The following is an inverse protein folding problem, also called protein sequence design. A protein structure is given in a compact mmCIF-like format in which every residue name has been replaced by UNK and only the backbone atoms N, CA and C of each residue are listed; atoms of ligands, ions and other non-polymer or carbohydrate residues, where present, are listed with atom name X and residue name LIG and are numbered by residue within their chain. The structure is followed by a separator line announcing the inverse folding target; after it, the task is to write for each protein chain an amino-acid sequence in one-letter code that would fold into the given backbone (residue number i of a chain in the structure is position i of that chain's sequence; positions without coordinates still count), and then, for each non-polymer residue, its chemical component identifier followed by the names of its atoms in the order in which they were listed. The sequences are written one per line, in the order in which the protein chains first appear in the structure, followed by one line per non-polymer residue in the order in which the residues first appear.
data_IF_920582261955
#
_entry.id   IF_920582261955
#
_cell.length_a   1.000
_cell.length_b   1.000
_cell.length_c   1.000
_cell.angle_alpha   90.00
_cell.angle_beta   90.00
_cell.angle_gamma   90.00
#
_symmetry.space_group_name_H-M   'P 1'
#
loop_
_entity.id
_entity.type
_entity.pdbx_description
1 polymer ?
#
# COMPACT_ATOMS: atom_id res chain seq x y z
N UNK A 1 36.88 -29.07 -15.29
CA UNK A 1 35.79 -28.93 -14.49
C UNK A 1 34.70 -28.21 -15.94
N UNK A 2 33.00 -29.07 -16.15
CA UNK A 2 32.65 -28.89 -17.18
C UNK A 2 31.54 -27.56 -17.21
N UNK A 3 31.88 -26.28 -18.08
CA UNK A 3 31.44 -25.81 -17.69
C UNK A 3 29.69 -25.64 -18.50
N UNK A 4 28.85 -26.06 -17.55
CA UNK A 4 27.24 -26.42 -17.93
C UNK A 4 26.79 -25.38 -18.52
N UNK A 5 25.85 -25.92 -20.13
CA UNK A 5 25.37 -25.03 -20.61
C UNK A 5 23.83 -24.87 -19.05
N UNK A 6 23.66 -24.01 -18.24
CA UNK A 6 22.49 -23.62 -17.35
C UNK A 6 21.26 -23.11 -17.77
N UNK A 7 20.72 -24.61 -17.63
CA UNK A 7 19.11 -24.25 -18.50
C UNK A 7 18.42 -22.88 -18.19
N UNK A 8 17.25 -22.76 -19.13
CA UNK A 8 16.68 -21.64 -19.15
C UNK A 8 15.50 -21.14 -18.10
N UNK A 9 15.92 -22.17 -17.54
CA UNK A 9 15.08 -22.31 -15.55
C UNK A 9 16.26 -20.77 -14.51
N UNK A 10 17.34 -20.53 -14.64
CA UNK A 10 17.72 -19.46 -14.05
C UNK A 10 17.63 -17.99 -14.20
N UNK A 11 16.30 -17.47 -15.23
CA UNK A 11 16.08 -16.46 -15.33
C UNK A 11 15.68 -15.17 -14.61
N UNK A 12 15.70 -15.80 -13.26
CA UNK A 12 15.14 -15.02 -12.10
C UNK A 12 16.07 -15.46 -10.88
N UNK A 13 17.05 -15.76 -10.93
CA UNK A 13 18.03 -16.01 -9.44
C UNK A 13 18.52 -14.69 -9.39
N UNK A 14 18.10 -14.48 -7.96
CA UNK A 14 18.64 -13.06 -7.19
C UNK A 14 20.30 -13.70 -6.68
N UNK A 15 21.41 -12.23 -7.06
CA UNK A 15 22.92 -12.39 -7.03
C UNK A 15 23.19 -11.15 -6.53
N UNK A 16 24.47 -11.41 -5.71
CA UNK A 16 25.15 -9.73 -5.08
C UNK A 16 26.25 -9.95 -5.63
N UNK A 17 26.51 -8.52 -6.24
CA UNK A 17 27.87 -8.05 -6.68
C UNK A 17 28.18 -6.98 -6.01
N UNK A 18 29.51 -6.86 -5.63
CA UNK A 18 30.07 -5.64 -4.70
C UNK A 18 29.01 -5.03 -3.39
N UNK A 19 28.66 -6.12 -3.02
CA UNK A 19 27.43 -5.39 -1.80
C UNK A 19 26.08 -5.40 -2.35
N UNK A 20 25.55 -5.10 -3.70
CA UNK A 20 24.59 -4.56 -4.33
C UNK A 20 23.98 -5.43 -4.61
N UNK A 21 22.52 -5.92 -5.08
CA UNK A 21 21.63 -6.46 -5.48
C UNK A 21 21.20 -6.40 -6.68
N UNK A 22 20.88 -7.84 -7.65
CA UNK A 22 20.85 -7.80 -8.59
C UNK A 22 20.11 -9.16 -8.86
N UNK A 23 18.93 -8.95 -10.35
CA UNK A 23 18.26 -10.24 -11.22
C UNK A 23 19.28 -10.63 -12.14
N UNK A 24 19.66 -12.18 -12.12
CA UNK A 24 20.47 -12.62 -13.06
C UNK A 24 19.18 -13.19 -14.31
N UNK A 25 20.00 -12.36 -15.39
CA UNK A 25 18.86 -12.38 -17.20
C UNK A 25 19.44 -13.18 -17.65
N UNK A 26 20.99 -13.20 -18.01
CA UNK A 26 21.72 -13.25 -18.96
C UNK A 26 22.61 -14.30 -18.53
N UNK A 27 23.15 -15.57 -19.25
CA UNK A 27 24.25 -16.22 -19.12
C UNK A 27 25.41 -16.69 -20.20
N UNK A 28 26.17 -16.65 -20.83
CA UNK A 28 26.24 -16.30 -22.11
C UNK A 28 28.14 -15.33 -22.42
N UNK A 29 28.09 -15.88 -23.61
CA UNK A 29 29.41 -15.42 -24.28
C UNK A 29 28.70 -13.44 -25.10
N UNK A 30 29.58 -12.35 -25.26
CA UNK A 30 29.27 -11.31 -24.91
C UNK A 30 30.22 -10.16 -26.20
N UNK A 31 29.90 -10.99 -27.81
CA UNK A 31 30.93 -10.40 -28.70
C UNK A 31 31.07 -8.74 -28.99
N UNK A 32 32.20 -8.75 -29.41
CA UNK A 32 33.17 -9.78 -29.05
C UNK A 32 34.12 -9.38 -28.01
N UNK A 33 34.28 -8.95 -26.53
CA UNK A 33 34.38 -9.83 -25.67
C UNK A 33 34.41 -11.10 -25.34
N UNK A 34 35.44 -11.92 -24.88
CA UNK A 34 35.85 -13.35 -24.76
C UNK A 34 35.54 -13.48 -23.53
N UNK A 35 34.78 -14.50 -22.93
CA UNK A 35 34.60 -15.84 -21.77
C UNK A 35 33.25 -15.17 -21.50
N UNK A 36 33.27 -16.23 -21.08
CA UNK A 36 31.91 -15.97 -19.74
C UNK A 36 30.76 -14.61 -18.94
N UNK A 37 29.79 -14.08 -19.50
CA UNK A 37 29.15 -13.26 -18.60
C UNK A 37 27.99 -13.06 -17.98
N UNK A 38 27.53 -12.73 -17.27
CA UNK A 38 26.49 -12.41 -16.69
C UNK A 38 26.12 -11.43 -17.00
N UNK A 39 24.33 -11.21 -17.39
CA UNK A 39 23.81 -10.38 -17.74
C UNK A 39 22.73 -10.03 -16.27
N UNK A 40 22.85 -8.93 -15.72
CA UNK A 40 22.42 -9.04 -14.52
C UNK A 40 21.39 -7.11 -14.29
N UNK A 41 20.43 -7.67 -13.63
CA UNK A 41 19.34 -6.45 -13.39
C UNK A 41 19.71 -5.56 -12.16
N UNK A 42 19.92 -4.81 -12.13
CA UNK A 42 20.02 -4.17 -11.03
C UNK A 42 18.93 -3.91 -9.92
N UNK A 43 18.56 -4.05 -8.63
CA UNK A 43 17.86 -3.27 -7.83
C UNK A 43 18.05 -2.25 -7.57
N UNK A 44 18.88 -0.76 -7.54
CA UNK A 44 19.30 0.29 -8.49
C UNK A 44 19.38 0.61 -9.31
N UNK A 45 18.56 0.97 -10.61
CA UNK A 45 18.94 1.33 -11.98
C UNK A 45 20.07 1.89 -12.11
N UNK A 46 19.92 3.43 -10.86
CA UNK A 46 21.46 3.87 -11.26
C UNK A 46 23.32 3.61 -11.09
N UNK A 47 22.89 2.05 -10.41
CA UNK A 47 23.91 1.32 -11.14
C UNK A 47 24.51 1.00 -12.02
N UNK A 48 23.72 0.63 -12.85
CA UNK A 48 23.53 -0.37 -14.27
C UNK A 48 23.61 0.96 -15.08
N UNK A 49 24.14 0.10 -16.32
CA UNK A 49 24.65 0.55 -17.95
C UNK A 49 23.95 0.97 -18.78
N UNK A 50 23.14 0.19 -18.92
CA UNK A 50 22.10 -0.19 -20.09
C UNK A 50 21.64 -1.26 -20.39
N UNK A 51 20.55 -1.25 -21.04
CA UNK A 51 18.78 -2.12 -21.17
C UNK A 51 19.21 -3.42 -21.26
N UNK A 52 20.41 -3.97 -21.53
CA UNK A 52 20.77 -5.54 -21.64
C UNK A 52 20.91 -5.83 -23.13
N UNK A 53 21.36 -4.22 -24.19
CA UNK A 53 22.27 -4.57 -25.22
C UNK A 53 23.64 -4.37 -24.89
N UNK A 54 24.32 -5.10 -26.00
CA UNK A 54 26.00 -4.98 -26.00
C UNK A 54 25.76 -4.49 -27.80
N UNK A 55 26.75 -3.89 -27.83
CA UNK A 55 27.01 -3.47 -29.77
C UNK A 55 25.54 -3.59 -30.51
N UNK A 56 24.62 -3.25 -30.34
CA UNK A 56 23.43 -3.23 -31.10
C UNK A 56 22.49 -4.44 -31.05
N UNK A 57 22.99 -5.60 -30.52
CA UNK A 57 22.26 -6.86 -29.95
C UNK A 57 22.07 -6.92 -28.56
N UNK A 58 20.60 -7.46 -28.18
CA UNK A 58 20.15 -7.65 -27.20
C UNK A 58 20.19 -8.81 -26.93
N UNK A 59 20.63 -8.86 -25.78
CA UNK A 59 20.42 -10.24 -24.75
C UNK A 59 19.93 -10.23 -23.34
N UNK A 60 19.16 -9.33 -23.55
CA UNK A 60 17.97 -9.85 -22.16
C UNK A 60 17.40 -8.41 -22.17
N UNK A 61 16.46 -7.63 -21.72
CA UNK A 61 15.47 -6.47 -21.45
C UNK A 61 15.92 -6.49 -19.90
N UNK A 62 15.77 -5.03 -19.61
CA UNK A 62 15.81 -4.49 -18.42
C UNK A 62 14.18 -3.22 -18.14
N UNK A 63 13.78 -3.25 -17.35
CA UNK A 63 12.39 -1.85 -16.71
C UNK A 63 12.74 -1.01 -16.68
N UNK A 64 14.51 -0.63 -16.42
CA UNK A 64 14.96 0.99 -16.56
C UNK A 64 16.19 0.90 -17.88
N UNK A 65 16.25 1.79 -18.76
CA UNK A 65 16.80 1.67 -19.85
C UNK A 65 18.76 2.04 -19.77
N UNK A 66 18.68 1.92 -18.34
CA UNK A 66 20.30 1.82 -17.48
C UNK A 66 20.26 0.56 -16.64
N UNK A 67 19.56 -0.01 -16.43
CA UNK A 67 19.12 -0.74 -15.13
C UNK A 67 20.32 -2.30 -15.21
N UNK A 68 20.73 -2.82 -16.69
CA UNK A 68 21.47 -3.73 -16.87
C UNK A 68 22.99 -3.25 -16.97
N UNK A 69 23.63 -4.57 -16.10
CA UNK A 69 25.39 -5.21 -16.59
C UNK A 69 25.51 -6.06 -17.15
N UNK A 70 26.51 -6.47 -17.75
CA UNK A 70 27.43 -7.32 -18.31
C UNK A 70 28.50 -7.41 -16.81
N UNK A 71 28.73 -8.71 -16.00
CA UNK A 71 29.25 -8.55 -15.04
C UNK A 71 30.02 -9.94 -14.86
N UNK A 72 31.42 -9.79 -14.26
CA UNK A 72 32.25 -11.45 -14.72
C UNK A 72 31.41 -12.03 -13.40
N UNK A 73 31.38 -13.61 -14.11
CA UNK A 73 31.36 -14.43 -12.73
C UNK A 73 32.13 -14.43 -11.27
N UNK A 74 33.20 -14.16 -11.22
CA UNK A 74 34.36 -14.17 -9.99
C UNK A 74 34.14 -13.51 -9.41
N UNK A 75 33.56 -11.95 -9.78
CA UNK A 75 32.77 -10.87 -9.13
C UNK A 75 31.23 -10.74 -8.29
N UNK A 76 30.65 -12.29 -8.51
CA UNK A 76 29.40 -12.22 -8.56
C UNK A 76 29.22 -13.45 -7.10
N UNK A 77 28.03 -13.75 -6.15
CA UNK A 77 27.76 -14.50 -4.75
C UNK A 77 26.38 -14.47 -5.62
N UNK A 78 25.90 -16.14 -5.14
CA UNK A 78 25.43 -16.52 -5.14
C UNK A 78 24.50 -16.57 -4.07
N UNK A 79 25.29 -16.42 -2.83
CA UNK A 79 24.25 -16.59 -1.17
C UNK A 79 24.85 -18.18 -0.44
N UNK A 80 24.50 -18.34 0.43
CA UNK A 80 24.83 -19.38 0.93
C UNK A 80 23.42 -19.67 1.74
N UNK A 81 22.86 -20.42 2.39
CA UNK A 81 21.55 -21.05 2.57
C UNK A 81 21.44 -20.23 4.02
N UNK A 82 20.06 -20.83 4.43
CA UNK A 82 19.58 -20.09 5.74
C UNK A 82 20.67 -20.51 6.91
N UNK A 83 20.92 -21.67 7.06
CA UNK A 83 21.54 -21.74 8.34
C UNK A 83 22.86 -21.34 8.29
N UNK A 84 23.64 -21.39 6.98
CA UNK A 84 24.97 -20.82 6.59
C UNK A 84 25.21 -19.51 7.49
N UNK A 85 23.78 -18.63 6.98
CA UNK A 85 23.63 -17.17 7.20
C UNK A 85 23.58 -16.98 8.61
N UNK A 86 22.60 -17.83 9.23
CA UNK A 86 22.37 -17.56 10.76
C UNK A 86 23.81 -17.83 11.42
N UNK A 87 24.53 -18.93 11.21
CA UNK A 87 25.92 -18.87 11.43
C UNK A 87 26.30 -18.30 12.01
N UNK A 88 27.00 -17.11 10.54
CA UNK A 88 27.50 -16.10 10.49
C UNK A 88 27.52 -14.93 11.28
N UNK A 89 25.85 -14.94 11.40
CA UNK A 89 25.31 -13.44 11.82
C UNK A 89 25.41 -13.40 13.48
N UNK A 90 25.26 -14.88 13.94
CA UNK A 90 25.78 -15.16 15.43
C UNK A 90 26.97 -14.75 16.03
N UNK A 91 28.33 -15.20 15.11
CA UNK A 91 29.51 -15.24 14.95
C UNK A 91 29.92 -13.30 15.23
N UNK A 92 29.36 -13.00 14.34
CA UNK A 92 29.22 -11.23 14.02
C UNK A 92 28.13 -10.81 15.59
N UNK A 93 27.28 -10.95 16.07
CA UNK A 93 26.64 -10.42 17.02
C UNK A 93 27.82 -11.00 18.50
N UNK A 94 28.53 -12.44 18.25
CA UNK A 94 29.45 -11.97 19.39
C UNK A 94 30.65 -11.67 19.68
N UNK A 95 31.00 -10.99 18.59
CA UNK A 95 32.12 -10.10 17.84
C UNK A 95 33.41 -11.16 17.49
N UNK A 96 33.14 -12.12 17.48
CA UNK A 96 33.82 -13.65 16.83
C UNK A 96 34.43 -13.36 15.49
N UNK A 97 34.09 -12.40 14.31
CA UNK A 97 34.05 -12.28 13.04
C UNK A 97 34.22 -10.63 13.00
N UNK A 98 35.68 -10.95 11.94
CA UNK A 98 35.50 -9.48 11.63
C UNK A 98 34.74 -8.66 10.16
N UNK A 99 35.03 -8.07 10.07
CA UNK A 99 33.78 -7.23 8.95
C UNK A 99 33.73 -7.91 7.64
N UNK A 100 35.63 -8.16 7.17
CA UNK A 100 35.76 -7.98 5.62
C UNK A 100 36.05 -9.77 5.25
N UNK A 101 35.13 -10.42 5.82
CA UNK A 101 34.75 -12.15 5.88
C UNK A 101 34.50 -12.13 4.21
N UNK A 102 35.38 -12.47 3.35
CA UNK A 102 34.61 -12.61 1.96
C UNK A 102 34.55 -14.41 2.35
N UNK A 103 33.16 -14.81 2.58
CA UNK A 103 32.49 -16.07 2.78
C UNK A 103 33.53 -17.32 1.31
N UNK A 104 34.23 -18.15 1.90
CA UNK A 104 34.68 -19.06 1.06
C UNK A 104 33.94 -20.78 1.36
N UNK A 105 33.96 -21.45 0.87
CA UNK A 105 33.26 -22.57 1.27
C UNK A 105 34.10 -23.24 2.22
N UNK A 106 35.60 -23.03 2.79
CA UNK A 106 36.01 -23.44 3.43
C UNK A 106 35.93 -22.93 5.43
N UNK A 107 35.86 -21.41 5.08
CA UNK A 107 35.30 -20.74 5.79
C UNK A 107 33.77 -20.97 6.60
N UNK A 108 33.09 -21.84 5.50
CA UNK A 108 31.60 -21.95 6.30
C UNK A 108 31.99 -22.70 6.60
N UNK A 109 32.60 -24.44 6.60
CA UNK A 109 32.84 -25.26 7.46
C UNK A 109 33.13 -24.98 8.57
N UNK A 110 34.12 -23.79 8.74
CA UNK A 110 34.68 -24.32 9.96
C UNK A 110 33.87 -23.66 10.75
N UNK A 111 32.90 -22.18 10.33
CA UNK A 111 32.14 -21.25 10.88
C UNK A 111 30.69 -22.31 11.73
N UNK A 112 30.62 -23.20 10.79
CA UNK A 112 29.44 -24.58 11.35
C UNK A 112 29.90 -24.77 12.45
N UNK A 113 31.22 -25.61 12.14
CA UNK A 113 31.72 -26.93 13.08
C UNK A 113 31.99 -26.02 14.61
N UNK A 114 31.96 -24.43 14.09
CA UNK A 114 32.56 -23.82 15.59
C UNK A 114 31.50 -22.79 16.35
N UNK A 115 29.93 -22.92 15.57
CA UNK A 115 29.03 -22.36 15.87
C UNK A 115 27.94 -23.76 16.93
N UNK A 116 28.28 -25.14 15.92
CA UNK A 116 28.01 -26.43 16.72
C UNK A 116 28.56 -26.80 18.25
N UNK A 117 29.72 -25.54 18.59
CA UNK A 117 30.22 -26.02 19.56
C UNK A 117 30.36 -25.01 20.64
N UNK A 118 29.45 -23.83 20.39
CA UNK A 118 29.43 -22.52 21.50
C UNK A 118 28.27 -22.03 21.08
N UNK A 119 27.14 -22.60 20.79
CA UNK A 119 26.15 -21.99 21.23
C UNK A 119 24.89 -22.78 20.92
N UNK A 120 24.18 -23.12 22.18
CA UNK A 120 22.82 -23.47 21.72
C UNK A 120 21.96 -22.94 21.72
N UNK A 121 21.12 -22.72 20.19
CA UNK A 121 19.79 -22.29 19.56
C UNK A 121 19.10 -22.29 20.50
N UNK A 122 18.55 -22.73 21.36
CA UNK A 122 17.24 -23.09 21.89
C UNK A 122 16.66 -21.90 22.33
N UNK A 123 17.34 -20.78 22.45
CA UNK A 123 16.97 -19.32 23.29
C UNK A 123 16.08 -18.30 22.10
N UNK A 124 16.71 -18.40 20.91
CA UNK A 124 16.23 -17.12 20.24
C UNK A 124 15.04 -17.23 19.85
N UNK A 125 13.88 -15.95 20.47
CA UNK A 125 12.59 -15.64 19.98
C UNK A 125 12.62 -15.01 18.43
N UNK A 126 13.62 -14.44 17.95
CA UNK A 126 14.00 -13.41 16.62
C UNK A 126 15.11 -13.58 16.66
N UNK A 127 15.38 -13.83 14.71
CA UNK A 127 16.39 -14.24 13.55
C UNK A 127 16.52 -13.25 12.79
N UNK A 128 17.44 -12.17 12.66
CA UNK A 128 17.30 -10.86 11.58
C UNK A 128 18.59 -11.31 10.60
N UNK A 129 18.02 -11.61 9.39
CA UNK A 129 19.38 -11.99 8.57
C UNK A 129 19.07 -10.40 7.29
N UNK A 130 18.42 -9.52 7.98
CA UNK A 130 18.07 -8.40 6.69
C UNK A 130 19.39 -8.03 6.48
N UNK A 131 19.76 -7.99 4.94
CA UNK A 131 20.85 -8.08 4.26
C UNK A 131 21.77 -8.71 4.45
N UNK A 132 21.58 -10.31 4.23
CA UNK A 132 22.52 -11.04 4.38
C UNK A 132 22.14 -11.96 3.11
N UNK A 133 22.85 -12.54 2.58
CA UNK A 133 22.97 -13.27 0.67
C UNK A 133 22.62 -14.78 1.07
N UNK A 134 21.14 -14.63 1.86
CA UNK A 134 20.60 -15.86 2.28
C UNK A 134 20.02 -16.19 0.46
N UNK A 135 20.26 -17.28 0.20
CA UNK A 135 19.47 -17.60 -1.24
C UNK A 135 18.54 -19.44 -1.07
N UNK A 136 18.17 -19.88 0.53
CA UNK A 136 17.62 -20.84 0.19
C UNK A 136 17.94 -21.54 1.48
N UNK A 137 16.90 -22.49 1.94
CA UNK A 137 16.20 -22.97 2.95
C UNK A 137 17.90 -24.07 3.24
N UNK A 138 18.42 -24.39 2.84
CA UNK A 138 19.21 -25.44 3.24
C UNK A 138 19.24 -27.03 2.92
N UNK A 139 19.83 -27.86 4.22
CA UNK A 139 19.33 -29.44 3.87
C UNK A 139 18.17 -29.34 5.14
N UNK A 140 17.14 -30.20 4.28
CA UNK A 140 15.73 -30.17 5.29
C UNK A 140 15.74 -30.86 6.62
N UNK A 141 15.38 -30.13 7.30
CA UNK A 141 14.84 -30.68 8.50
C UNK A 141 16.16 -29.81 9.54
N UNK A 142 17.14 -29.48 9.38
CA UNK A 142 18.11 -28.95 10.20
C UNK A 142 16.99 -27.71 10.64
N UNK A 143 16.84 -26.78 10.36
CA UNK A 143 16.00 -25.28 10.72
C UNK A 143 15.29 -25.68 12.26
N UNK A 144 14.46 -26.89 11.83
CA UNK A 144 13.46 -27.40 13.01
C UNK A 144 14.71 -27.76 13.97
N UNK A 145 15.40 -28.52 14.20
CA UNK A 145 15.79 -28.71 15.33
C UNK A 145 17.14 -27.87 15.99
N UNK A 146 17.20 -26.69 14.79
CA UNK A 146 18.59 -25.82 15.63
C UNK A 146 17.43 -24.46 16.29
N UNK A 147 16.71 -24.40 15.80
CA UNK A 147 15.67 -23.06 15.80
C UNK A 147 14.33 -23.07 15.70
N UNK A 148 13.91 -24.47 16.70
CA UNK A 148 12.39 -24.55 17.24
C UNK A 148 11.58 -23.74 17.41
N UNK A 149 12.63 -22.62 18.37
CA UNK A 149 12.12 -21.48 18.96
C UNK A 149 11.88 -19.93 18.77
N UNK A 150 11.97 -19.67 17.60
CA UNK A 150 11.84 -18.81 16.35
C UNK A 150 10.60 -18.07 16.35
N UNK A 151 9.87 -17.33 17.26
CA UNK A 151 8.47 -16.75 16.36
C UNK A 151 8.48 -15.63 15.81
N UNK A 152 10.23 -14.80 15.43
CA UNK A 152 10.18 -13.73 14.75
C UNK A 152 11.13 -13.97 13.89
N UNK A 153 10.74 -13.52 12.59
CA UNK A 153 11.94 -13.50 11.28
C UNK A 153 11.99 -12.47 10.11
N UNK A 154 13.66 -11.83 10.48
CA UNK A 154 13.80 -11.07 9.05
C UNK A 154 14.37 -11.39 8.64
N UNK A 155 14.31 -11.66 7.02
CA UNK A 155 14.65 -11.60 5.69
C UNK A 155 14.61 -10.99 5.08
N UNK A 156 14.82 -9.73 5.29
CA UNK A 156 14.84 -8.40 3.86
C UNK A 156 16.15 -8.29 3.62
N UNK A 157 15.63 -7.82 2.40
CA UNK A 157 16.77 -7.76 1.12
C UNK A 157 17.63 -9.19 1.13
N UNK A 158 17.23 -10.24 1.26
CA UNK A 158 18.22 -11.73 0.69
C UNK A 158 18.21 -11.58 -0.19
N UNK A 159 18.95 -13.12 -0.75
CA UNK A 159 18.51 -13.43 -2.42
C UNK A 159 17.93 -14.72 -2.21
N UNK A 160 16.49 -14.40 -1.86
CA UNK A 160 15.89 -15.26 -2.12
C UNK A 160 14.62 -14.49 -3.10
N UNK A 161 14.48 -15.65 -3.65
CA UNK A 161 13.89 -15.45 -5.36
C UNK A 161 12.67 -15.96 -5.64
N UNK A 162 12.20 -16.87 -4.82
CA UNK A 162 10.86 -17.70 -4.85
C UNK A 162 10.03 -17.71 -3.45
N UNK A 163 9.02 -18.33 -3.59
CA UNK A 163 7.57 -17.96 -2.59
C UNK A 163 8.33 -20.02 -1.85
N UNK A 164 8.76 -20.39 -2.71
CA UNK A 164 8.73 -21.93 -2.12
C UNK A 164 9.80 -22.42 -1.49
N UNK A 165 10.96 -21.54 -2.16
CA UNK A 165 12.22 -21.63 -0.53
C UNK A 165 11.89 -21.00 0.35
N UNK A 166 10.74 -19.32 0.32
CA UNK A 166 10.54 -18.74 1.87
C UNK A 166 9.58 -20.17 2.37
N UNK A 167 8.47 -20.96 2.51
CA UNK A 167 7.44 -21.94 2.27
C UNK A 167 8.19 -22.80 3.21
N UNK A 168 9.87 -23.34 2.51
CA UNK A 168 10.81 -24.59 3.45
C UNK A 168 11.36 -23.93 4.58
N UNK A 169 11.48 -22.95 4.63
CA UNK A 169 12.08 -22.30 5.50
C UNK A 169 10.87 -21.85 6.74
N UNK A 170 9.89 -21.46 6.30
CA UNK A 170 8.74 -21.35 7.35
C UNK A 170 7.98 -22.50 7.92
N UNK A 171 7.73 -23.88 7.41
CA UNK A 171 7.46 -24.87 7.18
C UNK A 171 7.79 -25.60 8.49
N UNK A 172 9.35 -25.26 8.78
CA UNK A 172 10.19 -25.71 9.77
C UNK A 172 10.46 -25.04 11.03
N UNK A 173 9.72 -23.72 11.19
CA UNK A 173 9.21 -23.06 12.12
C UNK A 173 8.07 -22.94 12.61
N UNK A 174 7.59 -23.79 13.83
CA UNK A 174 6.22 -23.57 14.17
C UNK A 174 5.65 -23.18 14.68
N UNK A 175 6.45 -22.17 15.33
CA UNK A 175 6.31 -21.13 16.24
C UNK A 175 6.68 -19.58 15.51
N UNK A 176 6.53 -19.60 14.10
CA UNK A 176 6.72 -18.27 13.69
C UNK A 176 5.55 -17.56 13.33
N UNK A 177 5.33 -16.71 13.96
CA UNK A 177 4.51 -15.58 14.06
C UNK A 177 4.61 -14.31 12.93
N UNK A 178 5.75 -13.74 12.93
CA UNK A 178 6.35 -12.44 12.56
C UNK A 178 7.25 -13.01 11.14
N UNK A 179 7.09 -12.34 9.89
CA UNK A 179 8.13 -12.78 9.08
C UNK A 179 8.13 -11.33 8.21
N UNK A 180 9.76 -10.69 7.99
CA UNK A 180 10.05 -9.33 7.18
C UNK A 180 10.32 -10.20 6.28
N UNK A 181 10.26 -9.64 4.68
CA UNK A 181 10.62 -10.07 3.09
C UNK A 181 11.13 -8.76 2.54
N UNK A 182 10.77 -7.71 3.22
CA UNK A 182 11.49 -6.21 2.34
C UNK A 182 12.08 -6.59 1.14
N UNK A 183 12.03 -5.77 0.55
CA UNK A 183 13.50 -5.60 -0.74
C UNK A 183 13.62 -6.79 -1.78
N UNK A 184 12.78 -8.28 -1.66
CA UNK A 184 13.12 -9.01 -2.07
C UNK A 184 11.85 -9.21 -3.11
N UNK A 185 12.36 -9.58 -3.96
CA UNK A 185 11.95 -10.03 -5.69
C UNK A 185 11.63 -11.41 -5.56
N UNK A 186 10.34 -11.67 -5.34
CA UNK A 186 9.62 -13.17 -4.92
C UNK A 186 8.63 -13.68 -6.13
N UNK A 187 9.09 -14.64 -7.42
CA UNK A 187 8.56 -15.20 -8.09
C UNK A 187 7.15 -15.48 -7.48
N UNK A 188 6.42 -15.67 -8.27
CA UNK A 188 4.94 -16.53 -7.69
C UNK A 188 4.97 -17.72 -7.73
N UNK A 189 4.20 -18.38 -6.75
CA UNK A 189 4.87 -19.70 -7.06
C UNK A 189 2.86 -19.94 -8.20
N UNK A 190 3.39 -21.53 -8.51
CA UNK A 190 2.44 -21.77 -9.71
C UNK A 190 0.75 -21.83 -8.85
N UNK A 191 0.87 -22.66 -7.75
CA UNK A 191 -0.29 -23.21 -7.29
C UNK A 191 0.22 -22.97 -5.43
N UNK A 192 -0.44 -21.49 -5.11
CA UNK A 192 -0.03 -21.04 -3.97
C UNK A 192 -0.43 -21.75 -2.53
N UNK A 193 -1.49 -21.92 -2.69
CA UNK A 193 -2.44 -22.89 -1.66
C UNK A 193 -1.78 -24.11 -0.93
N UNK A 194 -1.03 -24.53 -1.84
CA UNK A 194 -0.16 -25.67 -1.24
C UNK A 194 0.50 -25.56 0.12
N UNK A 195 0.98 -24.21 0.15
CA UNK A 195 2.14 -23.98 0.66
C UNK A 195 1.50 -23.11 1.96
N UNK A 196 0.18 -23.22 1.77
CA UNK A 196 -0.81 -22.40 3.71
C UNK A 196 -0.37 -23.18 4.80
N UNK A 197 0.07 -24.45 4.50
CA UNK A 197 0.29 -25.48 5.73
C UNK A 197 1.89 -24.63 6.39
N UNK A 198 3.01 -23.78 6.07
CA UNK A 198 3.75 -23.50 5.59
C UNK A 198 3.88 -22.16 6.70
N UNK A 199 2.41 -21.99 6.46
CA UNK A 199 2.41 -20.24 7.18
C UNK A 199 1.27 -20.25 8.31
N UNK A 200 0.72 -21.46 8.51
CA UNK A 200 -0.49 -21.80 9.24
C UNK A 200 -0.69 -20.41 10.78
N UNK A 201 0.56 -20.57 10.91
CA UNK A 201 0.87 -19.55 12.51
C UNK A 201 1.00 -18.46 12.29
N UNK A 202 0.97 -17.44 10.89
CA UNK A 202 1.69 -16.58 10.55
C UNK A 202 0.77 -15.78 11.02
N UNK A 203 1.12 -14.53 11.34
CA UNK A 203 0.03 -13.44 11.92
C UNK A 203 0.34 -12.32 11.00
N UNK A 204 1.82 -11.82 11.49
CA UNK A 204 2.39 -10.59 10.88
C UNK A 204 3.74 -10.49 9.78
N UNK A 205 3.09 -10.25 8.35
CA UNK A 205 3.39 -10.59 7.23
C UNK A 205 4.61 -9.03 6.56
N UNK A 206 5.42 -8.67 5.97
CA UNK A 206 5.89 -7.45 6.02
C UNK A 206 6.46 -7.62 4.74
N UNK A 207 5.90 -6.86 3.52
CA UNK A 207 6.20 -7.21 2.06
C UNK A 207 6.69 -5.83 1.45
N UNK A 208 7.47 -4.55 2.26
CA UNK A 208 7.35 -3.59 1.69
C UNK A 208 8.70 -3.32 0.77
N UNK A 209 8.52 -3.01 -0.50
CA UNK A 209 9.69 -2.37 -1.57
C UNK A 209 9.75 -3.91 -2.12
N UNK A 210 9.07 -4.70 -2.40
CA UNK A 210 9.17 -6.35 -3.56
C UNK A 210 8.78 -5.80 -4.71
N UNK A 211 8.06 -4.52 -5.17
CA UNK A 211 7.88 -4.04 -6.06
C UNK A 211 6.95 -5.47 -6.64
N UNK A 212 5.71 -5.63 -5.85
CA UNK A 212 4.30 -6.77 -5.65
C UNK A 212 3.09 -5.61 -6.39
N UNK A 213 2.34 -6.49 -6.99
CA UNK A 213 1.15 -5.51 -7.65
C UNK A 213 0.02 -6.12 -6.46
N UNK A 214 -1.05 -5.85 -6.71
CA UNK A 214 -2.32 -6.58 -6.22
C UNK A 214 -2.79 -7.55 -6.30
N UNK A 215 -2.65 -8.46 -7.95
CA UNK A 215 -2.92 -9.28 -8.21
C UNK A 215 -2.52 -10.81 -7.74
N UNK A 216 -0.68 -9.82 -7.57
CA UNK A 216 0.24 -11.25 -7.23
C UNK A 216 -0.05 -11.37 -5.54
N UNK A 217 -0.31 -10.19 -5.11
CA UNK A 217 -0.43 -9.86 -3.35
C UNK A 217 -1.80 -11.01 -2.97
N UNK A 218 -2.77 -10.80 -4.04
CA UNK A 218 -4.03 -11.55 -3.55
C UNK A 218 -4.28 -12.50 -3.70
N UNK A 219 -3.14 -13.76 -5.06
CA UNK A 219 -3.13 -15.08 -6.00
C UNK A 219 -2.10 -15.31 -4.02
N UNK A 220 -1.00 -15.06 -3.61
CA UNK A 220 -0.58 -15.16 -2.69
C UNK A 220 -1.02 -15.38 -1.70
N UNK A 221 -1.92 -14.59 -1.44
CA UNK A 221 -2.66 -14.34 0.53
C UNK A 221 -3.81 -16.00 0.85
N UNK A 222 -3.63 -16.95 -0.18
CA UNK A 222 -4.17 -18.17 -0.01
C UNK A 222 -3.09 -18.76 0.65
N UNK A 223 -1.95 -18.31 1.08
CA UNK A 223 -0.95 -18.90 1.80
C UNK A 223 -0.99 -18.39 3.24
N UNK A 224 -1.72 -17.65 3.60
CA UNK A 224 -1.58 -16.82 4.68
C UNK A 224 -3.29 -16.63 5.93
N UNK A 225 -3.61 -17.74 5.95
CA UNK A 225 -5.35 -18.43 6.01
C UNK A 225 -4.97 -17.39 7.99
N UNK A 226 -4.18 -16.95 8.75
CA UNK A 226 -4.41 -16.40 9.98
C UNK A 226 -3.81 -15.32 9.82
N UNK A 227 -3.31 -14.78 8.98
CA UNK A 227 -3.20 -13.51 8.51
C UNK A 227 -3.08 -12.09 9.73
N UNK A 228 -3.16 -11.36 10.66
CA UNK A 228 -3.60 -10.44 11.12
C UNK A 228 -3.76 -9.40 11.21
N UNK A 229 -1.87 -8.86 10.58
CA UNK A 229 -0.89 -8.14 10.31
C UNK A 229 -0.63 -7.74 8.65
N UNK A 230 -0.96 -7.30 7.68
CA UNK A 230 -0.04 -7.02 6.28
C UNK A 230 0.33 -5.38 5.99
N UNK A 231 1.68 -5.86 5.72
CA UNK A 231 2.53 -4.39 5.82
C UNK A 231 2.85 -4.68 3.82
N UNK A 232 2.53 -3.40 3.23
CA UNK A 232 2.69 -3.36 2.26
C UNK A 232 3.18 -2.17 1.55
N UNK A 233 4.20 -1.59 1.99
CA UNK A 233 4.42 -0.14 1.65
C UNK A 233 5.25 0.12 0.32
N UNK A 234 5.19 1.36 -0.07
CA UNK A 234 6.59 1.62 -1.03
C UNK A 234 6.64 0.32 -1.98
N UNK A 235 5.40 -0.67 -2.40
CA UNK A 235 5.45 -1.28 -3.55
C UNK A 235 4.91 -0.49 -5.17
N UNK A 236 5.04 0.86 -5.35
CA UNK A 236 4.63 1.49 -6.28
C UNK A 236 3.28 0.61 -7.03
N UNK A 237 2.63 0.36 -5.95
CA UNK A 237 0.69 -0.30 -6.16
C UNK A 237 -0.03 1.12 -6.35
N UNK A 238 -0.15 1.73 -7.58
CA UNK A 238 -1.06 2.67 -8.63
C UNK A 238 -2.65 2.30 -8.38
N UNK A 239 -3.17 1.14 -8.83
CA UNK A 239 -4.45 0.89 -8.69
C UNK A 239 -4.86 -0.03 -8.28
N UNK A 240 -5.90 -0.12 -7.76
CA UNK A 240 -7.01 -0.84 -7.13
C UNK A 240 -8.14 -1.58 -8.19
N UNK A 241 -7.30 -1.01 -9.78
CA UNK A 241 -7.67 -1.41 -10.65
C UNK A 241 -7.13 -2.78 -11.79
N UNK A 242 -8.66 -3.10 -12.57
CA UNK A 242 -7.65 -4.19 -13.32
C UNK A 242 -7.25 -3.23 -14.58
N UNK A 243 -5.78 -4.08 -15.35
CA UNK A 243 -5.29 -4.12 -16.52
C UNK A 243 -6.38 -3.57 -17.28
N UNK A 244 -5.87 -2.67 -17.99
CA UNK A 244 -6.21 -1.84 -19.68
C UNK A 244 -6.63 -2.93 -20.30
N UNK A 245 -5.66 -4.32 -20.50
CA UNK A 245 -5.92 -5.24 -21.68
C UNK A 245 -6.74 -6.07 -22.00
N UNK A 246 -7.99 -5.72 -21.01
CA UNK A 246 -9.04 -6.45 -21.22
C UNK A 246 -10.36 -5.57 -21.05
N UNK A 247 -10.04 -4.82 -22.20
CA UNK A 247 -10.92 -3.70 -22.91
C UNK A 247 -11.73 -4.79 -24.11
N UNK A 248 -12.83 -5.34 -23.72
CA UNK A 248 -13.58 -6.04 -25.07
C UNK A 248 -15.05 -6.50 -24.45
N UNK A 249 -15.15 -7.27 -23.09
CA UNK A 249 -16.74 -7.51 -22.84
C UNK A 249 -17.43 -7.53 -21.97
N UNK A 250 -17.00 -6.54 -20.91
CA UNK A 250 -18.34 -5.69 -20.01
C UNK A 250 -17.79 -4.67 -19.51
N UNK A 251 -18.84 -3.42 -19.34
CA UNK A 251 -19.07 -1.99 -18.91
C UNK A 251 -18.88 -1.74 -17.67
N UNK A 252 -18.48 -3.30 -16.44
CA UNK A 252 -18.66 -2.59 -15.21
C UNK A 252 -17.05 -2.59 -14.85
N UNK A 253 -17.48 -0.97 -14.05
CA UNK A 253 -16.44 0.00 -13.64
C UNK A 253 -15.89 -0.65 -12.11
N UNK A 254 -14.88 -1.74 -11.99
CA UNK A 254 -14.79 -2.49 -10.92
C UNK A 254 -13.59 -1.83 -10.04
N UNK A 255 -14.27 -0.44 -9.80
CA UNK A 255 -12.91 0.26 -8.80
C UNK A 255 -12.30 0.08 -7.47
N UNK A 256 -12.95 -1.47 -6.70
CA UNK A 256 -12.54 -1.84 -5.70
C UNK A 256 -12.41 -3.58 -5.24
N UNK A 257 -12.83 -4.47 -6.57
CA UNK A 257 -12.29 -5.56 -6.16
C UNK A 257 -11.41 -6.12 -5.20
N UNK A 258 -10.10 -5.46 -5.55
CA UNK A 258 -8.90 -5.38 -4.48
C UNK A 258 -9.45 -5.49 -2.83
N UNK A 259 -9.85 -4.66 -2.58
CA UNK A 259 -10.14 -5.09 -1.15
C UNK A 259 -11.29 -5.53 -0.47
N UNK A 260 -12.22 -6.24 -1.62
CA UNK A 260 -13.15 -7.23 -1.50
C UNK A 260 -12.24 -8.30 -1.68
N UNK A 261 -11.28 -8.43 -2.11
CA UNK A 261 -10.83 -9.92 -2.32
C UNK A 261 -9.59 -9.87 -1.08
N UNK A 262 -9.17 -9.17 -0.01
CA UNK A 262 -8.77 -8.53 1.20
C UNK A 262 -9.64 -8.97 1.70
N UNK A 263 -10.56 -8.98 1.66
CA UNK A 263 -11.77 -9.12 2.72
C UNK A 263 -11.71 -10.42 3.37
N UNK A 264 -11.70 -11.53 2.36
CA UNK A 264 -11.17 -12.92 2.71
C UNK A 264 -10.23 -13.44 3.57
N UNK A 265 -9.17 -12.61 3.97
CA UNK A 265 -8.53 -12.85 4.83
C UNK A 265 -9.50 -12.27 6.33
N UNK A 266 -9.97 -12.96 6.53
CA UNK A 266 -11.06 -12.94 7.93
C UNK A 266 -10.08 -12.51 9.27
N UNK A 267 -8.86 -12.96 9.18
CA UNK A 267 -8.31 -12.22 10.67
C UNK A 267 -7.40 -10.95 10.54
N UNK A 268 -7.68 -10.05 9.27
CA UNK A 268 -7.01 -9.43 9.05
C UNK A 268 -7.52 -7.52 9.92
N UNK A 269 -6.45 -7.22 11.06
CA UNK A 269 -7.26 -6.70 11.53
C UNK A 269 -6.46 -5.25 11.47
N UNK A 270 -5.15 -5.43 10.70
CA UNK A 270 -4.06 -4.38 10.43
C UNK A 270 -3.49 -4.27 9.66
N UNK A 271 -3.48 -3.15 8.60
CA UNK A 271 -3.09 -2.98 7.12
C UNK A 271 -2.15 -1.86 6.83
N UNK A 272 -1.16 -2.02 6.04
CA UNK A 272 -0.41 -0.95 6.30
C UNK A 272 -0.17 -0.84 4.58
N UNK A 273 -0.62 0.16 3.87
CA UNK A 273 -0.04 -0.14 2.23
C UNK A 273 0.00 1.58 2.25
N UNK A 274 0.83 2.35 2.82
CA UNK A 274 1.50 3.53 2.78
C UNK A 274 2.42 3.25 1.50
N UNK A 275 2.61 4.79 0.93
CA UNK A 275 3.62 5.11 -0.21
C UNK A 275 3.21 4.18 -1.30
N UNK A 276 1.88 3.24 -1.10
CA UNK A 276 1.10 3.22 -2.86
C UNK A 276 0.45 4.31 -3.29
N UNK A 277 0.37 4.23 -4.04
CA UNK A 277 -0.42 5.33 -4.90
C UNK A 277 -2.30 5.04 -5.20
N UNK A 278 -2.52 4.87 -3.56
CA UNK A 278 -4.18 4.46 -3.71
C UNK A 278 -5.23 5.53 -4.15
N UNK A 279 -5.40 5.75 -5.67
CA UNK A 279 -6.36 6.32 -6.01
C UNK A 279 -7.79 6.37 -6.40
N UNK A 280 -9.03 6.54 -5.56
CA UNK A 280 -9.90 6.82 -6.28
C UNK A 280 -10.23 7.39 -7.70
N UNK A 281 -11.43 7.34 -8.09
CA UNK A 281 -11.47 7.40 -9.54
C UNK A 281 -11.46 9.79 -9.62
N UNK A 282 -11.72 10.32 -8.01
CA UNK A 282 -11.69 11.50 -7.84
C UNK A 282 -10.06 12.27 -7.39
N UNK A 283 -9.74 11.19 -7.69
CA UNK A 283 -8.35 11.29 -6.86
C UNK A 283 -7.26 11.74 -5.78
N UNK A 284 -9.08 11.42 -4.77
CA UNK A 284 -9.14 11.86 -3.85
C UNK A 284 -8.60 11.02 -2.58
N UNK A 285 -7.04 11.08 -1.86
CA UNK A 285 -6.54 9.98 -0.88
C UNK A 285 -7.59 9.65 0.49
N UNK A 286 -8.06 10.72 0.86
CA UNK A 286 -9.14 10.38 1.60
C UNK A 286 -10.43 9.31 1.13
N UNK A 287 -10.97 9.88 -0.23
CA UNK A 287 -12.02 8.70 -1.02
C UNK A 287 -11.80 7.18 -0.68
N UNK A 288 -10.53 7.24 -1.41
CA UNK A 288 -9.57 5.76 -1.23
C UNK A 288 -9.85 4.76 0.81
N UNK A 289 -9.72 6.28 1.69
CA UNK A 289 -9.25 5.67 2.51
C UNK A 289 -10.78 5.26 3.27
N UNK A 290 -11.57 6.18 3.26
CA UNK A 290 -13.19 5.66 3.08
C UNK A 290 -13.74 4.37 3.19
N UNK A 291 -12.99 4.19 1.54
CA UNK A 291 -13.50 2.52 0.94
C UNK A 291 -12.68 1.88 1.65
N UNK A 292 -11.83 1.66 2.17
CA UNK A 292 -11.03 0.67 3.00
C UNK A 292 -11.57 0.43 3.87
N UNK A 293 -11.93 1.19 4.63
CA UNK A 293 -12.59 1.22 5.99
C UNK A 293 -13.61 0.52 5.77
N UNK A 294 -14.96 0.84 5.09
CA UNK A 294 -15.89 0.38 4.71
C UNK A 294 -16.34 -1.03 4.47
N UNK A 295 -15.40 -1.58 3.36
CA UNK A 295 -15.00 -2.73 3.00
C UNK A 295 -14.34 -3.52 3.54
N UNK A 296 -13.42 -3.42 4.70
CA UNK A 296 -12.93 -4.04 5.46
C UNK A 296 -13.24 -4.22 6.92
N UNK A 297 -14.56 -5.03 7.40
CA UNK A 297 -15.33 -4.58 8.23
C UNK A 297 -14.45 -5.10 9.33
N UNK A 298 -13.54 -5.79 9.44
CA UNK A 298 -12.46 -6.00 10.32
C UNK A 298 -11.68 -5.45 11.46
N UNK A 299 -11.03 -4.09 10.43
CA UNK A 299 -9.77 -3.70 10.29
C UNK A 299 -9.75 -2.48 11.64
N UNK A 300 -8.75 -3.07 12.09
CA UNK A 300 -8.73 -1.77 13.19
C UNK A 300 -8.24 -0.73 13.32
N UNK A 301 -6.72 -1.16 12.48
CA UNK A 301 -5.60 -0.23 12.21
C UNK A 301 -5.48 0.02 10.44
N UNK A 302 -5.26 1.19 9.70
CA UNK A 302 -4.95 1.34 8.59
C UNK A 302 -3.89 2.57 8.45
N UNK A 303 -2.84 2.00 7.77
CA UNK A 303 -1.81 2.63 7.96
C UNK A 303 -0.95 3.61 9.02
N UNK A 304 -1.07 2.66 10.04
CA UNK A 304 -0.65 2.99 11.37
C UNK A 304 -1.94 4.45 11.82
N UNK A 305 -2.53 4.46 12.14
CA UNK A 305 -3.59 4.90 12.03
C UNK A 305 -4.56 4.00 12.54
N UNK A 306 -5.26 4.13 13.95
CA UNK A 306 -6.09 3.74 14.63
C UNK A 306 -7.53 4.04 14.06
N UNK A 307 -8.52 3.00 13.91
CA UNK A 307 -9.68 3.76 12.99
C UNK A 307 -10.84 3.59 14.26
N UNK A 308 -10.96 4.79 14.35
CA UNK A 308 -12.22 5.03 15.34
C UNK A 308 -13.82 4.69 14.76
N UNK A 309 -14.56 4.76 15.93
CA UNK A 309 -15.83 4.38 15.83
C UNK A 309 -16.61 5.05 14.54
N UNK A 310 -16.60 6.89 14.49
CA UNK A 310 -17.13 7.75 14.24
C UNK A 310 -16.44 7.81 12.50
N UNK A 311 -15.16 7.61 12.43
CA UNK A 311 -14.61 7.34 11.52
C UNK A 311 -14.89 6.46 10.36
N UNK A 312 -15.27 5.05 10.97
CA UNK A 312 -15.54 4.01 10.38
C UNK A 312 -17.19 3.85 9.84
N UNK A 313 -18.12 4.57 10.84
CA UNK A 313 -19.38 4.82 10.80
C UNK A 313 -19.87 5.78 9.62
N UNK A 314 -18.88 6.63 9.37
CA UNK A 314 -19.06 8.22 8.50
C UNK A 314 -18.53 7.40 7.21
N UNK A 315 -17.38 6.92 7.00
CA UNK A 315 -17.09 5.64 6.02
C UNK A 315 -17.64 4.82 5.33
N UNK A 316 -18.57 4.12 6.18
CA UNK A 316 -20.11 2.90 5.91
C UNK A 316 -20.61 3.89 5.72
N UNK A 317 -21.38 4.61 6.01
CA UNK A 317 -22.66 5.63 5.58
C UNK A 317 -22.05 6.54 3.89
N UNK A 318 -20.60 7.02 3.69
CA UNK A 318 -20.66 7.61 2.54
C UNK A 318 -20.08 6.49 1.40
N UNK A 319 -20.19 5.34 2.08
CA UNK A 319 -20.37 4.18 1.19
C UNK A 319 -21.37 3.67 0.40
N UNK A 320 -22.30 3.92 1.24
CA UNK A 320 -23.82 3.37 1.17
C UNK A 320 -24.52 4.26 -0.25
N UNK A 321 -24.27 5.90 0.37
CA UNK A 321 -24.54 6.91 -0.88
C UNK A 321 -24.02 6.81 -1.90
N UNK A 322 -22.59 6.22 -2.11
CA UNK A 322 -22.05 6.08 -3.26
C UNK A 322 -22.35 5.00 -4.09
N UNK A 323 -22.92 4.16 -3.69
CA UNK A 323 -23.54 2.98 -4.31
C UNK A 323 -24.99 3.04 -4.37
N UNK A 324 -25.75 3.45 -3.84
CA UNK A 324 -26.78 3.62 -3.86
C UNK A 324 -27.70 3.49 -5.08
N UNK A 325 -27.71 4.35 -5.84
CA UNK A 325 -28.20 4.47 -7.38
C UNK A 325 -27.95 3.06 -7.80
N UNK A 326 -26.68 2.50 -7.65
CA UNK A 326 -26.49 1.26 -8.41
C UNK A 326 -27.13 0.12 -7.65
N UNK A 327 -27.54 0.03 -6.43
CA UNK A 327 -27.99 -0.85 -5.35
C UNK A 327 -29.32 -0.52 -5.90
N UNK A 328 -30.33 0.72 -6.10
CA UNK A 328 -31.53 0.62 -6.20
C UNK A 328 -32.02 -0.49 -7.99
N UNK A 329 -31.17 0.47 -8.89
CA UNK A 329 -31.10 -0.46 -9.79
C UNK A 329 -30.81 -1.73 -10.22
N UNK A 330 -30.16 -2.70 -9.05
CA UNK A 330 -30.00 -4.25 -8.79
C UNK A 330 -31.19 -4.83 -8.34
N UNK A 331 -32.30 -3.96 -7.64
CA UNK A 331 -33.37 -4.45 -6.90
C UNK A 331 -33.94 -4.00 -5.76
N UNK A 332 -32.86 -3.50 -5.23
CA UNK A 332 -33.05 -1.93 -4.13
C UNK A 332 -33.17 -3.37 -3.02
N UNK A 333 -34.65 -2.93 -1.97
CA UNK A 333 -35.04 -3.62 -0.79
C UNK A 333 -35.90 -4.71 -1.36
N UNK A 334 -36.04 -5.15 -2.68
CA UNK A 334 -36.43 -6.40 -3.45
C UNK A 334 -35.62 -7.60 -3.67
N UNK A 335 -34.20 -7.82 -3.09
CA UNK A 335 -33.38 -8.50 -3.11
C UNK A 335 -32.33 -7.93 -4.72
N UNK A 336 -30.84 -7.11 -4.16
CA UNK A 336 -30.43 -7.03 -5.09
C UNK A 336 -29.95 -7.90 -5.78
N UNK A 337 -29.31 -7.81 -7.42
CA UNK A 337 -29.11 -8.84 -8.32
C UNK A 337 -27.99 -9.68 -7.85
N UNK A 338 -27.43 -10.83 -8.18
CA UNK A 338 -26.17 -11.45 -8.26
C UNK A 338 -25.18 -10.55 -8.23
N UNK A 339 -24.81 -9.75 -9.67
CA UNK A 339 -23.69 -9.00 -9.54
C UNK A 339 -23.62 -8.01 -8.79
N UNK A 340 -24.32 -6.95 -8.28
CA UNK A 340 -24.32 -6.60 -7.14
C UNK A 340 -23.37 -6.88 -5.94
N UNK A 341 -24.48 -7.75 -5.65
CA UNK A 341 -24.04 -8.93 -4.27
C UNK A 341 -22.42 -9.18 -3.96
N UNK A 342 -22.08 -9.74 -5.63
CA UNK A 342 -21.01 -9.81 -5.78
C UNK A 342 -19.66 -8.76 -5.67
N UNK A 343 -19.96 -7.54 -6.07
CA UNK A 343 -19.56 -6.30 -5.97
C UNK A 343 -19.03 -5.44 -4.64
N UNK A 344 -20.41 -5.54 -3.93
CA UNK A 344 -20.58 -5.51 -2.88
C UNK A 344 -20.91 -6.60 -1.81
N UNK A 345 -19.94 -6.77 -0.99
CA UNK A 345 -20.53 -7.97 -0.41
C UNK A 345 -20.56 -8.13 0.79
N UNK A 346 -20.54 -6.86 1.08
CA UNK A 346 -20.70 -5.61 2.84
C UNK A 346 -22.25 -5.19 2.78
N UNK A 347 -22.21 -4.61 1.54
CA UNK A 347 -23.78 -3.85 1.55
C UNK A 347 -24.77 -4.04 1.85
N UNK A 348 -25.45 -5.17 1.52
CA UNK A 348 -26.68 -5.35 2.55
C UNK A 348 -26.39 -5.44 4.24
N UNK A 349 -25.11 -6.33 4.59
CA UNK A 349 -25.10 -5.76 5.91
C UNK A 349 -25.35 -4.61 6.71
N UNK A 350 -24.56 -3.61 6.32
CA UNK A 350 -24.37 -2.16 6.29
C UNK A 350 -26.07 -1.32 5.80
N UNK A 351 -26.90 -1.87 4.63
CA UNK A 351 -28.44 -1.70 4.66
C UNK A 351 -29.04 -2.11 6.13
N UNK A 352 -28.25 -3.09 6.53
CA UNK A 352 -29.80 -3.48 7.83
C UNK A 352 -29.11 -2.64 9.03
N UNK A 353 -28.03 -2.45 8.91
CA UNK A 353 -27.50 -1.76 10.05
C UNK A 353 -27.64 -0.17 10.10
N UNK A 354 -28.05 0.45 9.15
CA UNK A 354 -28.17 1.93 9.06
C UNK A 354 -29.35 2.70 7.89
N UNK A 355 -29.98 1.46 7.37
CA UNK A 355 -31.15 1.37 7.00
C UNK A 355 -30.84 1.60 5.08
N UNK A 356 -31.48 1.95 4.46
CA UNK A 356 -31.71 2.17 3.06
C UNK A 356 -31.46 3.94 2.63
N UNK A 357 -30.36 4.31 1.92
CA UNK A 357 -30.36 5.71 1.76
C UNK A 357 -31.83 5.88 1.02
N UNK A 358 -32.14 7.58 1.47
CA UNK A 358 -33.18 8.14 0.59
C UNK A 358 -32.66 8.86 -0.13
N UNK A 359 -33.59 8.42 -1.23
CA UNK A 359 -33.54 8.93 -3.20
C UNK A 359 -33.19 10.39 -2.81
N UNK A 360 -33.07 11.28 -1.95
CA UNK A 360 -32.81 13.07 -1.71
C UNK A 360 -31.27 12.67 -1.79
N UNK A 361 -30.82 11.81 -0.61
CA UNK A 361 -29.35 11.63 -0.65
C UNK A 361 -28.46 11.12 -1.88
N UNK A 362 -29.28 10.76 -2.59
CA UNK A 362 -28.16 9.59 -3.69
C UNK A 362 -28.62 10.72 -5.03
N UNK A 363 -29.48 11.55 -4.98
CA UNK A 363 -29.19 12.95 -6.40
C UNK A 363 -27.79 13.31 -5.86
N UNK A 364 -27.13 13.04 -7.38
CA UNK A 364 -25.35 13.34 -7.28
C UNK A 364 -25.97 14.83 -6.93
N UNK A 365 -25.55 15.96 -6.52
CA UNK A 365 -25.27 17.45 -6.74
C UNK A 365 -24.85 17.50 -8.01
N UNK A 366 -26.31 18.28 -8.77
CA UNK A 366 -26.19 18.51 -10.16
C UNK A 366 -24.53 19.15 -10.10
N UNK A 367 -23.39 19.00 -10.75
CA UNK A 367 -22.88 19.38 -11.33
C UNK A 367 -23.36 21.15 -11.96
N UNK A 368 -23.38 22.04 -10.83
CA UNK A 368 -24.45 23.25 -10.65
C UNK A 368 -23.52 24.00 -11.82
N UNK A 369 -23.56 23.21 -13.36
CA UNK A 369 -22.88 24.19 -14.02
C UNK A 369 -23.10 25.75 -13.72
N UNK A 370 -21.85 26.22 -13.61
CA UNK A 370 -21.61 27.62 -13.35
C UNK A 370 -22.27 28.14 -14.15
N UNK A 371 -23.45 28.99 -13.48
CA UNK A 371 -24.43 29.78 -13.11
C UNK A 371 -23.86 30.73 -12.50
N UNK A 372 -23.25 31.90 -12.61
CA UNK A 372 -22.52 32.86 -11.80
C UNK A 372 -24.20 33.94 -11.42
N UNK A 373 -24.54 32.75 -10.29
CA UNK A 373 -25.75 33.65 -9.97
C UNK A 373 -25.26 33.96 -8.45
N UNK A 374 -25.44 35.60 -8.86
CA UNK A 374 -24.92 36.43 -7.65
C UNK A 374 -26.16 36.24 -6.84
N UNK A 375 -26.02 35.70 -5.51
CA UNK A 375 -26.56 35.70 -4.20
C UNK A 375 -26.78 37.03 -3.56
N UNK A 376 -27.99 37.69 -3.07
CA UNK A 376 -28.09 38.88 -2.55
C UNK A 376 -27.92 38.44 -1.32
N UNK A 377 -26.61 39.41 -0.75
CA UNK A 377 -26.36 38.56 0.98
C UNK A 377 -26.72 40.36 2.14
N UNK A 378 -27.34 40.08 3.16
CA UNK A 378 -27.92 41.36 3.78
C UNK A 378 -26.56 41.32 5.00
N UNK A 379 -25.46 42.20 4.89
CA UNK A 379 -24.50 42.15 5.85
C UNK A 379 -25.45 42.78 7.32
N UNK A 380 -25.26 42.50 8.70
CA UNK A 380 -25.66 42.61 9.64
C UNK A 380 -24.45 43.21 10.76
N UNK A 381 -24.28 44.54 11.49
CA UNK A 381 -23.26 44.49 12.64
C UNK A 381 -23.27 44.92 14.13
N UNK A 382 -23.46 43.58 13.97
CA UNK A 382 -24.12 43.39 16.06
C UNK A 382 -23.17 44.19 16.63
N UNK A 383 -22.14 44.32 16.62
CA UNK A 383 -21.01 45.15 17.25
C UNK A 383 -20.80 46.59 17.13
N UNK A 384 -21.20 47.12 15.75
CA UNK A 384 -21.87 48.47 15.76
C UNK A 384 -23.66 49.06 15.02
N UNK A 385 -24.32 49.02 15.91
CA UNK A 385 -25.79 49.36 15.89
C UNK A 385 -26.29 50.46 15.18
N UNK A 386 -25.91 51.40 15.45
CA UNK A 386 -26.16 52.38 14.65
C UNK A 386 -25.77 52.48 12.86
N UNK A 387 -24.94 51.59 12.96
CA UNK A 387 -24.41 51.03 11.26
C UNK A 387 -25.94 50.38 10.42
N UNK A 388 -26.02 50.75 9.48
CA UNK A 388 -27.20 50.91 8.36
C UNK A 388 -26.18 48.62 7.78
N UNK A 389 -27.23 48.35 7.45
CA UNK A 389 -27.23 47.27 7.18
C UNK A 389 -26.55 47.22 5.77
N UNK A 390 -25.75 46.70 5.22
CA UNK A 390 -24.90 46.25 3.72
C UNK A 390 -25.49 45.39 3.19
N UNK A 391 -26.28 45.72 2.12
CA UNK A 391 -27.03 44.95 0.93
C UNK A 391 -26.01 44.85 -0.54
N UNK A 392 -25.03 43.17 -0.33
CA UNK A 392 -24.17 43.08 -1.50
C UNK A 392 -24.85 41.98 -2.14
N UNK A 393 -24.45 41.66 -3.66
CA UNK A 393 -24.55 40.41 -4.72
C UNK A 393 -23.30 40.09 -4.84
N UNK A 394 -23.07 39.08 -4.34
CA UNK A 394 -21.60 38.34 -4.32
C UNK A 394 -21.89 37.10 -5.24
N UNK A 395 -21.15 35.94 -6.13
CA UNK A 395 -21.55 34.66 -6.49
C UNK A 395 -21.27 33.68 -4.85
N UNK A 396 -22.28 32.97 -5.23
CA UNK A 396 -21.97 31.92 -4.07
C UNK A 396 -20.75 30.69 -4.06
N UNK A 397 -20.13 30.82 -5.48
CA UNK A 397 -18.66 30.48 -5.32
C UNK A 397 -17.45 31.31 -4.63
N UNK A 398 -17.95 32.81 -3.70
CA UNK A 398 -16.85 33.50 -3.30
C UNK A 398 -16.41 32.81 -2.08
N UNK A 399 -15.10 32.86 -2.26
CA UNK A 399 -14.48 32.51 -1.16
C UNK A 399 -14.90 33.05 0.16
N UNK A 400 -15.03 32.70 1.44
CA UNK A 400 -15.05 33.73 2.77
C UNK A 400 -13.70 34.76 2.81
N UNK A 401 -12.56 34.55 2.39
CA UNK A 401 -11.40 35.32 2.20
C UNK A 401 -11.58 36.19 1.80
N UNK A 402 -12.33 36.33 0.47
CA UNK A 402 -12.54 37.30 -0.38
C UNK A 402 -13.76 38.12 -0.12
N UNK A 403 -14.89 37.20 0.88
CA UNK A 403 -15.71 38.30 1.45
C UNK A 403 -15.21 39.21 3.11
N UNK A 404 -14.56 38.44 3.65
CA UNK A 404 -13.68 38.96 4.63
C UNK A 404 -12.73 40.54 4.47
N UNK A 405 -12.28 39.90 2.99
CA UNK A 405 -11.39 41.18 2.27
C UNK A 405 -12.25 42.39 1.83
N UNK A 406 -13.82 42.20 1.10
CA UNK A 406 -14.22 43.00 0.71
C UNK A 406 -14.37 43.63 1.86
N UNK A 407 -15.56 43.27 3.20
CA UNK A 407 -15.69 43.48 4.66
C UNK A 407 -14.55 44.66 5.13
N UNK A 408 -12.89 44.13 4.92
CA UNK A 408 -11.99 45.10 5.76
C UNK A 408 -12.46 46.24 4.97
N UNK A 409 -12.05 46.26 3.64
CA UNK A 409 -12.25 47.52 2.67
C UNK A 409 -13.39 48.51 3.34
N UNK A 410 -14.29 47.63 3.75
CA UNK A 410 -15.35 48.67 3.89
C UNK A 410 -15.77 49.14 5.52
N UNK A 411 -14.89 48.28 6.38
CA UNK A 411 -15.61 48.37 7.85
C UNK A 411 -13.90 48.96 8.10
N UNK A 412 -12.78 49.09 7.86
CA UNK A 412 -11.48 49.51 7.82
C UNK A 412 -11.01 48.56 9.52
N UNK A 413 -11.54 47.25 9.69
CA UNK A 413 -11.32 46.67 10.33
C UNK A 413 -10.55 45.23 9.54
N UNK A 414 -9.56 44.88 10.47
CA UNK A 414 -8.35 43.62 9.59
C UNK A 414 -9.13 42.41 9.89
N UNK A 415 -8.92 41.73 8.22
CA UNK A 415 -9.56 40.42 8.42
C UNK A 415 -9.69 39.56 8.66
N UNK A 416 -8.45 39.59 9.61
CA UNK A 416 -8.09 38.59 10.16
C UNK A 416 -9.23 38.84 11.93
N UNK A 417 -9.54 39.83 12.23
CA UNK A 417 -10.94 40.01 13.46
C UNK A 417 -11.71 39.67 12.93
N UNK A 418 -12.13 39.56 11.47
CA UNK A 418 -13.72 39.50 11.31
C UNK A 418 -14.32 37.85 11.35
N UNK A 419 -15.34 38.03 12.28
CA UNK A 419 -15.99 36.81 12.29
C UNK A 419 -17.56 37.15 11.89
N UNK A 420 -17.66 35.85 11.09
CA UNK A 420 -18.65 35.66 10.51
C UNK A 420 -19.74 34.37 10.32
N UNK A 421 -21.49 35.10 10.67
CA UNK A 421 -22.35 33.75 10.81
C UNK A 421 -23.39 34.45 9.83
N UNK A 422 -24.19 33.67 10.01
CA UNK A 422 -25.79 33.93 9.12
C UNK A 422 -26.58 33.28 9.50
N UNK A 423 -27.66 33.97 8.86
CA UNK A 423 -29.29 33.60 9.28
C UNK A 423 -30.02 33.40 8.20
N UNK A 424 -30.64 31.98 8.27
CA UNK A 424 -31.61 31.95 6.93
C UNK A 424 -33.02 32.09 7.49
N UNK A 425 -33.66 32.89 6.36
CA UNK A 425 -35.39 32.32 6.17
C UNK A 425 -35.63 31.25 6.49
N UNK A 426 -34.84 30.73 6.33
CA UNK A 426 -35.52 28.50 5.87
C UNK A 426 -35.74 28.08 7.34
N UNK A 427 -35.07 28.20 8.47
CA UNK A 427 -34.88 28.06 9.97
C UNK A 427 -34.72 29.06 10.59
N UNK A 428 -35.57 29.44 10.79
CA UNK A 428 -35.95 30.73 11.74
C UNK A 428 -35.73 30.98 13.28
N UNK A 429 -34.56 31.76 13.67
CA UNK A 429 -33.98 31.77 15.16
C UNK A 429 -32.63 31.03 15.27
N UNK A 430 -32.42 30.08 14.23
CA UNK A 430 -31.01 29.44 14.11
C UNK A 430 -30.19 30.46 13.44
N UNK A 431 -28.61 30.59 14.08
CA UNK A 431 -27.36 31.25 14.01
C UNK A 431 -26.16 30.41 13.57
N UNK A 432 -26.05 30.21 12.08
CA UNK A 432 -24.28 29.14 11.70
C UNK A 432 -23.36 29.83 11.81
N UNK A 433 -22.54 29.54 11.98
CA UNK A 433 -21.05 30.09 11.98
C UNK A 433 -20.48 30.05 10.88
N UNK A 434 -19.85 30.37 9.88
CA UNK A 434 -19.09 30.87 8.91
C UNK A 434 -17.13 30.91 9.32
N UNK A 435 -16.91 29.35 10.01
CA UNK A 435 -15.75 29.29 10.33
C UNK A 435 -14.06 29.15 9.53
N UNK A 436 -14.28 28.28 7.94
CA UNK A 436 -13.44 28.22 7.39
C UNK A 436 -13.28 29.52 6.14
N UNK A 437 -12.24 29.95 6.38
CA UNK A 437 -12.02 31.13 4.81
C UNK A 437 -11.27 30.40 3.84
N UNK A 438 -10.97 29.21 3.43
CA UNK A 438 -10.70 28.72 2.38
C UNK A 438 -12.15 27.93 1.98
N UNK A 439 -13.10 28.09 2.85
CA UNK A 439 -14.41 27.48 2.35
C UNK A 439 -15.09 28.61 1.34
N UNK A 440 -15.91 28.01 0.48
CA UNK A 440 -17.09 28.77 0.07
C UNK A 440 -18.38 29.41 1.13
N UNK A 441 -19.09 30.63 0.36
CA UNK A 441 -20.48 30.85 1.02
C UNK A 441 -21.40 29.69 0.49
N UNK A 442 -21.02 28.64 -0.26
CA UNK A 442 -22.10 27.84 -0.95
C UNK A 442 -21.80 26.90 0.13
N UNK A 443 -20.76 26.33 0.31
CA UNK A 443 -20.40 24.80 1.26
C UNK A 443 -21.18 25.50 2.49
N UNK A 444 -21.10 26.45 2.87
CA UNK A 444 -21.99 26.77 4.43
C UNK A 444 -23.50 26.95 3.87
N UNK A 445 -24.10 26.82 2.37
CA UNK A 445 -25.49 26.85 2.39
C UNK A 445 -26.14 28.47 2.53
N UNK A 446 -25.52 29.18 2.28
CA UNK A 446 -25.54 30.64 2.56
C UNK A 446 -26.42 31.33 0.86
N UNK A 447 -27.64 31.53 1.44
CA UNK A 447 -28.40 31.83 0.02
C UNK A 447 -28.50 33.17 -0.53
N UNK A 448 -29.50 33.47 -1.20
CA UNK A 448 -30.08 34.80 -1.75
C UNK A 448 -31.26 35.08 -0.76
N UNK A 449 -31.16 36.00 -0.30
CA UNK A 449 -31.83 36.79 0.74
C UNK A 449 -31.21 36.61 2.21
N UNK A 450 -30.11 35.80 2.63
CA UNK A 450 -29.69 35.31 3.80
C UNK A 450 -29.28 36.40 4.52
N UNK A 451 -28.88 36.73 5.87
CA UNK A 451 -28.58 37.70 6.32
C UNK A 451 -27.28 36.93 7.29
N UNK A 452 -26.08 37.61 6.77
CA UNK A 452 -24.79 37.35 7.39
C UNK A 452 -24.66 38.63 8.52
N UNK A 453 -24.37 38.08 9.68
CA UNK A 453 -23.95 38.58 10.80
C UNK A 453 -22.26 39.12 11.11
N UNK A 454 -21.72 40.45 10.87
CA UNK A 454 -20.05 40.81 11.08
C UNK A 454 -19.99 40.89 12.50
N UNK A 455 -19.16 40.23 13.01
CA UNK A 455 -18.70 41.00 14.24
C UNK A 455 -17.19 40.86 14.03
N UNK A 456 -16.25 41.51 15.13
CA UNK A 456 -15.12 41.69 15.14
C UNK A 456 -14.91 42.02 16.61
N UNK A 457 -13.49 41.58 17.13
CA UNK A 457 -12.89 41.76 17.86
C UNK A 457 -12.00 42.78 17.95
#
# INVERSE_FOLDING_TARGET
MDFFPVQINENFRRVSCDGERATLRYVGPVPPTSGLWLGVEWDNPERGKHDGSHNGVQYFTCSHPTGGSFVRPAKVTFGVDFLTADSVYLLLLNGLAQTDFVMNVWSCVFIMFWAFFVFSFQKLQSVVLSGFEVNGPGAAGEIRTTLYNVCWLDLSGTLLSRWEDVAAITEQLDKLEGLQLHRNRLTLPSEPSVHSQAFCNLKTLALNQCQLTWPQILKCATMWPQLEELILEANDITELQRNKLILMTSLFNFQWFVVDELAKLSSLVRFSCQGNRLLSKDGNPNTARQMVIAKLEQLVFLNNCTIISDERRGAELDYIKMFGEEWLKAGGPGQPNADFIKQHPCYQKLIDKYGAPDESELKKPQPFALKNQLIKITFLFPNDPDRKPIEKKLPASMDVQKVKGLLHRMLKVPAADLKLSYKTSKKAGVEFDIDNDQKTLQFFSVEDGDRVLVRWS
#
